data_IF_849032191777
#
_entry.id   IF_849032191777
#
_cell.length_a   1.000
_cell.length_b   1.000
_cell.length_c   1.000
_cell.angle_alpha   90.00
_cell.angle_beta   90.00
_cell.angle_gamma   90.00
#
_symmetry.space_group_name_H-M   'P 1'
#
loop_
_entity.id
_entity.type
_entity.pdbx_description
1 polymer ?
#
# COMPACT_ATOMS: atom_id res chain seq x y z
N UNK A 1 8.55 6.35 -23.09
CA UNK A 1 7.64 5.70 -23.60
C UNK A 1 6.25 6.10 -23.63
N UNK A 2 4.90 5.83 -24.45
CA UNK A 2 4.43 7.04 -24.21
C UNK A 2 3.39 6.39 -23.16
N UNK A 3 2.81 7.54 -21.70
CA UNK A 3 2.49 7.43 -20.74
C UNK A 3 0.87 7.72 -20.64
N UNK A 4 0.60 6.06 -21.41
CA UNK A 4 -0.66 5.83 -21.44
C UNK A 4 -1.34 4.49 -20.81
N UNK A 5 -2.51 4.43 -20.03
CA UNK A 5 -2.74 3.43 -19.78
C UNK A 5 -3.16 2.40 -20.70
N UNK A 6 -3.18 0.97 -19.92
CA UNK A 6 -3.42 -0.06 -21.45
C UNK A 6 -4.61 -1.25 -20.41
N UNK A 7 -5.48 -1.64 -21.19
CA UNK A 7 -6.85 -2.25 -20.45
C UNK A 7 -6.65 -3.75 -20.88
N UNK A 8 -7.46 -4.45 -19.49
CA UNK A 8 -7.07 -5.76 -19.89
C UNK A 8 -8.71 -6.05 -20.58
N UNK A 9 -9.19 -7.67 -21.42
CA UNK A 9 -9.84 -7.69 -21.72
C UNK A 9 -12.21 -7.31 -20.92
N UNK A 10 -11.01 -7.40 -19.44
CA UNK A 10 -12.16 -6.92 -18.26
C UNK A 10 -12.28 -5.81 -18.19
N UNK A 11 -11.76 -4.63 -18.78
CA UNK A 11 -11.51 -3.10 -18.92
C UNK A 11 -10.72 -2.70 -17.45
N UNK A 12 -10.08 -3.45 -17.04
CA UNK A 12 -8.80 -2.93 -15.80
C UNK A 12 -8.04 -2.29 -16.10
N UNK A 13 -7.58 -1.32 -15.96
CA UNK A 13 -6.16 -0.61 -16.65
C UNK A 13 -4.68 -1.21 -15.76
N UNK A 14 -3.79 -0.49 -16.38
CA UNK A 14 -2.77 -1.65 -16.06
C UNK A 14 -1.15 -0.63 -16.50
N UNK A 15 -0.13 -0.39 -16.41
CA UNK A 15 0.87 0.09 -17.00
C UNK A 15 2.34 -1.37 -16.71
N UNK A 16 2.63 -2.08 -17.13
CA UNK A 16 3.80 -3.14 -17.39
C UNK A 16 4.35 -3.43 -18.20
N UNK A 17 5.71 -3.68 -18.14
CA UNK A 17 6.72 -4.11 -19.49
C UNK A 17 6.30 -4.78 -20.37
N UNK A 18 5.79 -6.12 -20.09
CA UNK A 18 5.72 -7.15 -21.41
C UNK A 18 4.15 -8.24 -20.20
N UNK A 19 3.69 -7.85 -20.74
CA UNK A 19 2.20 -9.04 -20.43
C UNK A 19 2.30 -10.37 -20.83
N UNK A 20 3.22 -10.84 -21.84
CA UNK A 20 3.47 -12.13 -22.24
C UNK A 20 4.59 -13.07 -20.77
N UNK A 21 4.99 -12.09 -19.87
CA UNK A 21 5.59 -13.07 -18.86
C UNK A 21 4.38 -13.15 -17.57
N UNK A 22 3.31 -13.27 -17.69
CA UNK A 22 2.10 -13.80 -16.80
C UNK A 22 2.63 -14.73 -16.33
N UNK A 23 2.35 -15.97 -17.68
CA UNK A 23 2.45 -17.09 -17.09
C UNK A 23 3.67 -17.46 -16.21
N UNK A 24 4.81 -16.64 -16.52
CA UNK A 24 6.51 -17.39 -15.81
C UNK A 24 6.40 -16.47 -14.37
N UNK A 25 5.74 -14.97 -14.01
CA UNK A 25 5.02 -14.79 -12.92
C UNK A 25 4.35 -14.83 -11.95
N UNK A 26 3.06 -15.89 -12.43
CA UNK A 26 2.02 -17.00 -11.68
C UNK A 26 2.53 -18.48 -11.17
N UNK A 27 3.97 -18.62 -12.06
CA UNK A 27 4.48 -19.76 -11.46
C UNK A 27 5.21 -19.65 -10.04
N UNK A 28 6.43 -18.57 -10.36
CA UNK A 28 6.87 -17.77 -9.23
C UNK A 28 5.80 -17.57 -7.57
N UNK A 29 4.88 -17.26 -7.87
CA UNK A 29 3.57 -16.66 -7.08
C UNK A 29 3.32 -18.17 -6.45
N UNK A 30 2.98 -19.29 -6.93
CA UNK A 30 2.71 -20.44 -7.02
C UNK A 30 3.86 -20.98 -5.51
N UNK A 31 5.14 -21.08 -6.54
CA UNK A 31 6.49 -21.43 -5.48
C UNK A 31 6.50 -20.34 -4.38
N UNK A 32 6.36 -19.24 -4.46
CA UNK A 32 6.62 -18.03 -3.16
C UNK A 32 5.29 -18.54 -2.34
N UNK A 33 4.70 -18.69 -2.72
CA UNK A 33 3.18 -19.13 -1.37
C UNK A 33 3.08 -20.40 -0.82
N UNK A 34 3.81 -21.49 -1.52
CA UNK A 34 4.17 -22.75 -1.03
C UNK A 34 5.35 -22.85 0.09
N UNK A 35 6.26 -22.45 -0.27
CA UNK A 35 7.94 -22.45 0.13
C UNK A 35 7.84 -21.18 1.22
N UNK A 36 7.78 -20.09 0.72
CA UNK A 36 7.83 -18.56 1.63
C UNK A 36 7.43 -17.79 2.26
N UNK A 37 6.04 -18.05 2.18
CA UNK A 37 5.05 -17.10 2.65
C UNK A 37 4.06 -17.97 3.38
N UNK A 38 4.16 -18.50 4.36
CA UNK A 38 2.98 -19.23 4.78
C UNK A 38 2.11 -18.33 6.02
N UNK A 39 2.48 -17.50 6.64
CA UNK A 39 1.71 -16.73 7.28
C UNK A 39 0.69 -15.65 6.23
N UNK A 40 1.21 -15.23 5.24
CA UNK A 40 -0.42 -14.53 4.20
C UNK A 40 -0.84 -16.05 3.69
N UNK A 41 -0.91 -17.18 3.43
CA UNK A 41 -2.00 -18.39 3.16
C UNK A 41 -3.01 -18.60 4.55
N UNK A 42 -2.00 -18.25 5.70
CA UNK A 42 -3.21 -18.51 7.01
C UNK A 42 -3.98 -17.23 7.00
N UNK A 43 -3.84 -16.32 6.36
CA UNK A 43 -4.20 -15.06 6.75
C UNK A 43 -5.77 -15.28 5.40
N UNK A 44 -5.33 -15.53 4.25
CA UNK A 44 -6.57 -16.36 3.63
C UNK A 44 -7.17 -17.20 4.16
N UNK A 45 -6.94 -18.47 4.56
CA UNK A 45 -7.43 -19.30 5.41
C UNK A 45 -8.30 -19.01 6.39
N UNK A 46 -7.79 -18.39 7.06
CA UNK A 46 -8.36 -17.50 8.51
C UNK A 46 -9.51 -16.50 8.21
N UNK A 47 -9.34 -15.26 7.82
CA UNK A 47 -10.16 -14.36 7.52
C UNK A 47 -10.73 -14.19 5.92
N UNK A 48 -10.41 -15.27 4.86
CA UNK A 48 -11.04 -15.24 3.07
C UNK A 48 -12.58 -15.04 3.44
N UNK A 49 -13.04 -16.48 4.77
CA UNK A 49 -14.67 -15.82 4.90
C UNK A 49 -15.28 -15.31 5.12
N UNK A 50 -14.52 -14.24 6.36
CA UNK A 50 -15.48 -13.35 6.66
C UNK A 50 -15.34 -11.71 5.72
N UNK A 51 -14.46 -11.90 4.78
CA UNK A 51 -14.00 -10.82 3.66
C UNK A 51 -13.80 -9.42 4.67
N UNK A 52 -12.74 -9.46 5.37
CA UNK A 52 -12.55 -7.97 5.88
C UNK A 52 -12.44 -6.46 5.06
N UNK A 53 -11.99 -6.91 3.98
CA UNK A 53 -12.08 -6.15 3.70
C UNK A 53 -12.54 -5.69 2.53
N UNK A 54 -13.91 -6.17 2.49
CA UNK A 54 -14.95 -6.05 1.17
C UNK A 54 -15.11 -4.71 1.18
N UNK A 55 -15.08 -4.41 -0.16
CA UNK A 55 -15.45 -2.60 -0.28
C UNK A 55 -14.65 -1.90 0.08
N UNK A 56 -13.84 -1.72 1.25
CA UNK A 56 -12.09 -1.29 0.55
C UNK A 56 -11.28 -1.44 -0.28
N UNK A 57 -11.16 0.13 -1.05
CA UNK A 57 -10.10 0.67 -1.84
C UNK A 57 -8.65 0.51 -1.15
N UNK A 58 -7.71 -0.08 -1.46
CA UNK A 58 -6.28 -0.22 -1.38
C UNK A 58 -5.24 0.29 -2.57
N UNK A 59 -4.59 1.69 -2.36
CA UNK A 59 -3.21 1.77 -2.91
C UNK A 59 -2.65 1.43 -1.90
N UNK A 60 -1.02 0.53 -2.88
CA UNK A 60 -0.08 0.08 -2.51
C UNK A 60 1.08 0.73 -2.79
N UNK A 61 2.05 1.35 -2.52
CA UNK A 61 3.48 1.80 -3.21
C UNK A 61 4.32 0.85 -2.74
N UNK A 62 4.85 -0.22 -2.74
CA UNK A 62 5.76 -1.28 -2.14
C UNK A 62 6.57 -1.62 -3.48
N UNK A 63 7.77 -2.45 -3.60
CA UNK A 63 8.53 -2.95 -4.43
C UNK A 63 7.61 -3.73 -4.65
N UNK A 64 7.42 -3.40 -6.39
CA UNK A 64 6.25 -4.85 -7.14
C UNK A 64 6.87 -6.22 -7.36
N UNK A 65 7.32 -6.99 -6.61
CA UNK A 65 8.19 -7.81 -6.20
C UNK A 65 7.12 -9.55 -6.36
N UNK A 66 7.30 -10.71 -6.46
CA UNK A 66 6.64 -12.05 -6.29
C UNK A 66 6.32 -11.93 -4.79
N UNK A 67 7.40 -11.53 -4.38
CA UNK A 67 6.35 -11.34 -2.34
C UNK A 67 5.40 -10.03 -2.23
N UNK A 68 5.60 -9.55 -3.19
CA UNK A 68 4.30 -8.16 -3.02
C UNK A 68 2.88 -8.57 -3.52
N UNK A 69 3.47 -9.57 -4.76
CA UNK A 69 2.21 -10.24 -5.68
C UNK A 69 1.61 -10.75 -4.82
N UNK A 70 2.04 -12.08 -3.81
CA UNK A 70 1.06 -12.89 -3.20
C UNK A 70 0.48 -12.36 -1.86
N UNK A 71 1.14 -10.62 -1.80
CA UNK A 71 0.53 -9.85 -0.51
C UNK A 71 -0.76 -9.25 -1.18
N UNK A 72 -0.77 -8.85 -2.73
CA UNK A 72 -1.81 -7.99 -3.36
C UNK A 72 -2.77 -9.10 -3.25
N UNK A 73 -2.29 -10.41 -3.69
CA UNK A 73 -3.35 -11.41 -3.97
C UNK A 73 -4.16 -12.10 -2.82
N UNK A 74 -3.19 -12.13 -1.26
CA UNK A 74 -3.88 -12.13 -0.38
C UNK A 74 -4.73 -10.76 0.13
N UNK A 75 -4.70 -9.27 0.06
CA UNK A 75 -5.73 -8.34 -0.25
C UNK A 75 -6.69 -8.72 -0.72
N UNK A 76 -7.00 -8.76 -1.88
CA UNK A 76 -8.06 -9.26 -3.28
C UNK A 76 -8.75 -10.58 -2.71
N UNK A 77 -7.99 -11.44 -1.81
CA UNK A 77 -8.41 -12.74 -1.47
C UNK A 77 -9.51 -12.54 0.10
N UNK A 78 -9.14 -11.11 0.87
CA UNK A 78 -9.97 -11.43 1.98
C UNK A 78 -10.94 -10.01 0.99
N UNK A 79 -11.05 -9.37 0.01
CA UNK A 79 -12.33 -8.97 -0.68
C UNK A 79 -11.81 -7.68 -1.09
N UNK A 80 -10.58 -7.34 -0.89
CA UNK A 80 -10.01 -6.18 -1.31
C UNK A 80 -10.51 -5.57 -2.89
N UNK A 81 -10.41 -3.89 -3.21
CA UNK A 81 -9.89 -3.53 -4.69
C UNK A 81 -8.77 -2.70 -4.39
N UNK A 82 -7.84 -3.23 -5.68
CA UNK A 82 -6.40 -2.97 -5.26
C UNK A 82 -5.73 -2.49 -6.17
N UNK A 83 -5.14 -0.60 -5.70
CA UNK A 83 -4.54 -0.30 -7.20
C UNK A 83 -3.28 -0.56 -6.41
N UNK A 84 -1.83 -0.45 -7.45
CA UNK A 84 -0.60 -0.64 -6.75
C UNK A 84 0.56 0.44 -7.92
N UNK A 85 1.47 0.93 -7.45
CA UNK A 85 2.56 1.21 -7.84
C UNK A 85 4.01 0.63 -7.48
N UNK A 86 5.46 0.68 -8.28
CA UNK A 86 6.28 0.02 -6.86
C UNK A 86 6.77 1.45 -6.68
N UNK A 87 7.78 1.42 -5.27
CA UNK A 87 8.16 3.01 -4.66
C UNK A 87 9.31 2.37 -4.98
N UNK A 88 9.91 1.88 -6.17
CA UNK A 88 11.51 1.69 -6.76
C UNK A 88 11.75 1.80 -8.29
N UNK A 89 12.37 3.07 -9.13
CA UNK A 89 12.52 2.33 -10.07
C UNK A 89 13.06 1.44 -11.04
N UNK A 90 13.97 0.21 -9.77
CA UNK A 90 14.43 -0.57 -10.08
C UNK A 90 14.13 -1.58 -9.49
N UNK A 91 13.33 -1.83 -8.91
CA UNK A 91 12.80 -2.47 -7.96
C UNK A 91 11.66 -3.92 -8.47
N UNK A 92 10.99 -3.66 -9.43
CA UNK A 92 9.97 -4.00 -10.02
C UNK A 92 10.67 -5.28 -10.69
N UNK A 93 10.02 -6.39 -10.52
CA UNK A 93 9.95 -7.83 -11.20
C UNK A 93 9.00 -7.87 -11.87
N UNK A 94 9.37 -7.52 -13.41
CA UNK A 94 8.19 -7.28 -14.32
C UNK A 94 6.89 -8.32 -14.36
N UNK A 95 7.64 -9.57 -14.65
CA UNK A 95 6.49 -10.71 -14.46
C UNK A 95 6.04 -11.34 -13.70
N UNK A 96 6.06 -10.79 -12.15
CA UNK A 96 5.48 -10.63 -11.14
C UNK A 96 4.16 -9.52 -11.10
N UNK A 97 4.52 -8.24 -12.31
CA UNK A 97 3.33 -7.33 -12.16
C UNK A 97 2.88 -7.75 -13.36
N UNK A 98 3.10 -8.41 -14.65
CA UNK A 98 2.48 -8.84 -15.31
C UNK A 98 1.47 -9.96 -14.87
N UNK A 99 2.00 -10.84 -13.84
CA UNK A 99 0.86 -12.12 -13.93
C UNK A 99 -0.43 -11.28 -12.69
N UNK A 100 0.22 -10.36 -12.10
CA UNK A 100 -0.97 -9.18 -10.76
C UNK A 100 -2.05 -8.91 -11.76
N UNK A 101 -1.42 -7.90 -12.85
CA UNK A 101 -2.40 -7.12 -13.71
C UNK A 101 -3.33 -7.48 -14.12
N UNK A 102 -3.24 -8.54 -15.17
CA UNK A 102 -4.70 -9.25 -15.39
C UNK A 102 -5.63 -9.75 -14.41
N UNK A 103 -5.56 -10.64 -13.67
CA UNK A 103 -6.25 -11.09 -12.68
C UNK A 103 -6.73 -10.42 -11.21
N UNK A 104 -5.48 -9.79 -10.94
CA UNK A 104 -5.58 -9.78 -9.05
C UNK A 104 -6.17 -8.38 -8.66
N UNK A 105 -5.28 -7.09 -9.60
CA UNK A 105 -5.57 -5.70 -9.19
C UNK A 105 -5.11 -5.13 -10.48
N UNK A 106 -4.61 -3.40 -10.29
CA UNK A 106 -4.44 -2.62 -11.41
C UNK A 106 -2.90 -2.60 -11.01
N UNK A 107 -2.20 -2.54 -11.99
CA UNK A 107 -0.58 -2.65 -11.41
C UNK A 107 -0.03 -1.32 -12.40
N UNK A 108 0.71 -0.31 -12.07
CA UNK A 108 1.65 0.94 -12.77
C UNK A 108 2.98 0.49 -12.65
N UNK A 109 3.48 -0.83 -12.55
CA UNK A 109 5.41 -0.54 -12.09
C UNK A 109 6.05 -1.38 -13.50
N UNK A 110 7.09 -1.02 -13.82
CA UNK A 110 7.82 -1.69 -14.89
C UNK A 110 9.39 -1.51 -13.98
N UNK A 111 10.18 -2.35 -14.60
CA UNK A 111 11.70 -2.22 -13.84
C UNK A 111 12.51 -1.15 -14.97
N UNK A 112 13.32 -0.16 -13.96
CA UNK A 112 13.85 0.83 -15.22
C UNK A 112 13.14 2.27 -15.24
N UNK A 113 11.95 1.77 -14.91
CA UNK A 113 11.56 3.44 -14.86
C UNK A 113 12.25 5.29 -14.99
N UNK A 114 11.98 5.91 -15.85
CA UNK A 114 12.54 7.51 -15.61
C UNK A 114 11.68 7.81 -14.65
N UNK A 115 12.34 8.85 -13.87
CA UNK A 115 11.88 9.74 -12.65
C UNK A 115 10.75 10.30 -12.95
N UNK A 116 10.04 10.45 -14.28
CA UNK A 116 8.77 11.04 -14.52
C UNK A 116 7.97 9.89 -15.24
N UNK A 117 8.02 8.71 -15.32
CA UNK A 117 7.10 7.40 -15.54
C UNK A 117 7.24 6.93 -14.04
N UNK A 118 8.02 7.11 -12.76
CA UNK A 118 7.58 6.86 -11.55
C UNK A 118 6.59 7.32 -10.68
N UNK A 119 6.68 8.59 -11.12
CA UNK A 119 5.65 10.00 -10.18
C UNK A 119 4.51 9.60 -10.89
N UNK A 120 4.11 9.53 -12.80
CA UNK A 120 2.96 8.78 -13.31
C UNK A 120 2.45 7.70 -12.59
N UNK A 121 3.18 6.59 -12.34
CA UNK A 121 2.43 5.50 -12.13
C UNK A 121 2.42 6.02 -10.42
N UNK A 122 2.60 6.51 -9.25
CA UNK A 122 2.58 7.04 -8.41
C UNK A 122 1.36 7.46 -8.86
N UNK A 123 0.83 8.42 -9.18
CA UNK A 123 -0.30 9.33 -9.14
C UNK A 123 -1.69 8.40 -9.64
N UNK A 124 -1.31 7.72 -11.09
CA UNK A 124 -2.15 6.24 -11.55
C UNK A 124 -2.63 5.11 -10.38
N UNK A 125 -1.88 5.00 -8.98
CA UNK A 125 -2.47 4.37 -8.34
C UNK A 125 -2.69 4.72 -7.35
N UNK A 126 -2.91 6.42 -7.04
CA UNK A 126 -4.01 7.03 -6.56
C UNK A 126 -5.12 7.75 -6.85
N UNK A 127 -5.26 7.44 -8.29
CA UNK A 127 -6.14 8.29 -8.99
C UNK A 127 -7.55 6.89 -9.00
N UNK A 128 -8.82 6.82 -8.22
CA UNK A 128 -9.47 5.55 -7.85
C UNK A 128 -10.88 6.34 -8.78
N UNK A 129 -10.41 7.14 -10.01
CA UNK A 129 -11.49 8.17 -10.97
C UNK A 129 -12.71 8.52 -9.59
N UNK A 130 -14.37 8.53 -10.74
CA UNK A 130 -15.60 9.11 -9.92
C UNK A 130 -15.70 8.70 -8.80
N UNK A 131 -15.30 7.26 -8.04
CA UNK A 131 -15.83 6.69 -7.28
C UNK A 131 -14.89 6.77 -5.91
N UNK A 132 -14.26 8.06 -5.99
CA UNK A 132 -13.05 8.34 -4.31
C UNK A 132 -12.03 6.97 -4.58
N UNK A 133 -11.35 7.47 -3.42
CA UNK A 133 -10.61 6.15 -3.08
C UNK A 133 -9.14 6.91 -3.24
N UNK A 134 -7.95 6.24 -2.51
CA UNK A 134 -7.80 4.88 -1.63
C UNK A 134 -8.60 5.34 -0.28
N UNK A 135 -9.26 4.28 0.49
CA UNK A 135 -9.65 4.00 1.58
C UNK A 135 -8.08 3.63 2.84
N UNK A 136 -7.75 2.84 1.87
CA UNK A 136 -5.98 2.57 3.09
C UNK A 136 -5.22 2.66 1.86
N UNK A 137 -3.53 3.14 2.26
CA UNK A 137 -2.81 3.07 1.93
C UNK A 137 -1.93 2.63 2.49
N UNK A 138 -1.16 1.21 1.81
CA UNK A 138 -0.05 0.89 2.02
C UNK A 138 1.39 1.20 1.49
N UNK A 139 1.98 1.88 2.01
CA UNK A 139 3.66 3.11 1.35
C UNK A 139 4.70 2.57 1.86
N UNK A 140 5.90 2.19 1.29
CA UNK A 140 6.71 1.97 1.45
C UNK A 140 8.20 3.11 1.13
N UNK A 141 8.59 4.17 1.91
CA UNK A 141 9.30 4.94 1.56
C UNK A 141 8.65 6.71 1.85
N UNK A 142 7.78 6.32 1.54
CA UNK A 142 6.56 7.39 2.09
C UNK A 142 6.29 8.69 1.01
N UNK A 143 6.30 8.13 -0.22
CA UNK A 143 6.26 9.43 -1.70
C UNK A 143 4.62 9.04 -1.86
N UNK A 144 3.84 7.71 -1.52
CA UNK A 144 1.93 8.12 -2.14
C UNK A 144 1.68 8.95 -1.05
N UNK A 145 2.23 8.84 0.41
CA UNK A 145 1.45 9.44 1.36
C UNK A 145 2.13 11.61 1.41
N UNK A 146 3.58 11.44 0.84
CA UNK A 146 3.78 12.85 0.72
C UNK A 146 3.49 13.59 -0.49
N UNK A 147 2.64 12.81 -1.53
CA UNK A 147 2.41 13.48 -2.48
C UNK A 147 0.59 13.94 -2.90
N UNK A 148 0.04 13.25 -1.63
CA UNK A 148 -1.25 13.51 -1.39
C UNK A 148 -0.83 14.91 -0.65
N UNK A 149 -0.12 14.78 0.42
CA UNK A 149 0.15 16.21 1.22
C UNK A 149 0.46 16.82 0.45
N UNK A 150 1.31 16.97 -0.60
CA UNK A 150 1.73 17.96 -1.61
C UNK A 150 0.52 18.34 -2.30
N UNK A 151 -0.41 17.50 -3.03
CA UNK A 151 -1.70 18.10 -3.78
C UNK A 151 -2.61 18.62 -2.95
N UNK A 152 -3.01 18.05 -1.58
CA UNK A 152 -3.74 18.90 -0.63
C UNK A 152 -3.31 20.23 -0.27
N UNK A 153 -2.27 20.53 -0.09
CA UNK A 153 -1.46 21.98 0.61
C UNK A 153 -1.91 22.87 -0.94
N UNK A 154 -1.27 22.48 -2.05
CA UNK A 154 -1.48 22.57 -3.32
C UNK A 154 -3.09 23.60 -3.51
N UNK A 155 -3.75 22.74 -3.32
CA UNK A 155 -5.49 22.32 -3.37
C UNK A 155 -5.54 23.24 -2.63
N UNK A 156 -5.50 23.40 -1.19
CA UNK A 156 -5.67 24.51 -0.15
C UNK A 156 -5.39 26.16 -0.86
N UNK A 157 -3.77 26.27 -1.29
CA UNK A 157 -3.39 27.77 -1.92
C UNK A 157 -4.16 27.94 -2.71
N UNK A 158 -4.93 27.17 -3.78
CA UNK A 158 -5.28 27.60 -5.20
C UNK A 158 -6.74 27.73 -4.64
N UNK A 159 -7.53 27.12 -3.58
CA UNK A 159 -8.96 27.58 -3.53
C UNK A 159 -9.01 29.04 -2.89
N UNK A 160 -8.06 29.31 -1.90
CA UNK A 160 -7.83 31.21 -1.30
C UNK A 160 -7.23 31.56 -2.25
N UNK A 161 -6.15 31.77 -3.03
CA UNK A 161 -5.90 32.41 -4.37
C UNK A 161 -5.96 32.21 -5.07
N UNK A 162 -6.38 31.28 -5.95
CA UNK A 162 -6.11 30.73 -7.47
C UNK A 162 -4.22 30.36 -8.12
N UNK A 163 -3.87 30.59 -7.04
CA UNK A 163 -2.25 29.48 -7.13
C UNK A 163 -1.92 28.40 -7.93
N UNK A 164 -1.58 28.36 -8.37
CA UNK A 164 -1.42 26.54 -8.93
C UNK A 164 0.30 26.78 -8.25
N UNK A 165 0.38 25.41 -7.66
CA UNK A 165 2.22 25.18 -7.33
C UNK A 165 3.35 25.69 -8.10
N UNK A 166 4.27 26.26 -7.52
CA UNK A 166 5.65 26.63 -8.60
C UNK A 166 6.36 25.08 -8.78
N UNK A 167 6.36 24.64 -10.08
CA UNK A 167 7.07 23.30 -10.72
C UNK A 167 8.86 23.41 -10.27
N UNK A 168 9.16 24.28 -9.43
CA UNK A 168 10.47 24.22 -8.76
C UNK A 168 10.37 23.35 -7.39
N UNK A 169 11.38 22.23 -7.43
CA UNK A 169 11.69 21.08 -6.50
C UNK A 169 11.06 21.73 -4.78
N UNK A 170 10.71 21.28 -4.56
CA UNK A 170 10.20 21.48 -3.15
C UNK A 170 11.06 20.49 -2.08
N UNK A 171 11.33 20.89 -1.15
CA UNK A 171 12.40 20.42 0.09
C UNK A 171 11.66 18.98 0.36
N UNK A 172 12.22 17.42 0.43
CA UNK A 172 11.66 16.54 0.28
C UNK A 172 11.39 15.86 1.67
N UNK A 173 12.01 16.70 2.69
CA UNK A 173 12.48 15.94 4.60
C UNK A 173 11.22 16.76 5.90
N UNK A 174 9.97 15.76 5.36
CA UNK A 174 9.36 15.35 7.21
C UNK A 174 8.03 15.52 7.31
N UNK A 175 7.31 14.53 6.61
CA UNK A 175 6.31 14.18 7.42
C UNK A 175 5.84 14.27 8.81
N UNK A 176 7.00 14.13 9.81
CA UNK A 176 6.96 14.41 11.02
C UNK A 176 6.92 16.02 11.68
N UNK A 177 6.97 16.81 10.43
CA UNK A 177 7.23 18.31 10.45
C UNK A 177 5.59 18.57 10.21
N UNK A 178 4.49 17.87 9.56
CA UNK A 178 3.17 18.36 9.55
C UNK A 178 2.55 18.77 10.64
N UNK A 179 2.04 19.42 10.91
CA UNK A 179 1.17 20.09 11.66
C UNK A 179 -0.27 19.22 11.77
N UNK A 180 0.14 18.59 13.64
CA UNK A 180 -1.53 17.74 13.82
C UNK A 180 -1.46 16.13 13.49
N UNK A 181 -0.33 15.66 12.71
CA UNK A 181 -0.08 14.48 12.54
C UNK A 181 -0.03 13.74 13.53
N UNK A 182 -0.30 12.33 13.89
CA UNK A 182 -0.23 11.43 14.91
C UNK A 182 0.84 10.73 14.46
N UNK A 183 1.91 10.39 14.10
CA UNK A 183 3.22 9.25 14.45
C UNK A 183 2.43 8.30 15.88
N UNK A 184 1.66 7.12 15.26
CA UNK A 184 1.51 6.21 16.41
C UNK A 184 2.16 5.00 15.87
N UNK A 185 3.55 4.10 16.12
CA UNK A 185 4.48 2.96 16.37
C UNK A 185 3.27 2.02 16.55
N UNK A 186 3.21 1.25 15.97
CA UNK A 186 2.49 -0.39 15.55
C UNK A 186 3.39 -1.26 16.06
N UNK A 187 4.65 -1.27 15.70
CA UNK A 187 6.03 -2.01 16.08
C UNK A 187 6.92 -1.55 15.42
N UNK A 188 8.16 -2.24 16.17
CA UNK A 188 9.71 -1.84 15.76
C UNK A 188 9.54 -1.46 13.80
N UNK A 189 9.78 -0.39 13.41
CA UNK A 189 9.88 0.05 11.84
C UNK A 189 8.32 -0.04 11.64
N UNK A 190 7.33 0.39 12.01
CA UNK A 190 5.95 -0.14 11.54
C UNK A 190 5.32 0.95 12.23
N UNK A 191 5.15 2.41 11.35
CA UNK A 191 4.06 3.38 11.61
C UNK A 191 2.56 3.46 11.43
N UNK A 192 1.59 3.71 12.04
CA UNK A 192 0.53 4.24 11.48
C UNK A 192 0.57 5.20 12.03
N UNK A 193 0.23 6.48 10.61
CA UNK A 193 0.40 7.67 10.36
C UNK A 193 -1.66 8.20 10.75
N UNK A 194 -2.19 8.68 11.27
CA UNK A 194 -3.54 9.17 11.64
C UNK A 194 -2.94 11.24 11.44
N UNK A 195 -3.90 11.36 10.57
CA UNK A 195 -4.03 12.37 10.00
C UNK A 195 -5.26 13.66 10.43
N UNK A 196 -5.13 14.62 10.82
CA UNK A 196 -6.32 15.61 11.76
C UNK A 196 -7.32 15.88 10.43
N UNK A 197 -7.14 15.86 9.15
CA UNK A 197 -8.00 16.64 8.31
C UNK A 197 -8.36 15.81 7.19
N UNK A 198 -8.18 14.31 6.97
CA UNK A 198 -8.57 13.68 5.78
C UNK A 198 -10.12 13.41 6.40
N UNK A 199 -10.88 13.59 5.04
CA UNK A 199 -12.33 13.00 5.01
C UNK A 199 -12.38 11.47 5.48
N UNK A 200 -13.34 11.55 6.68
CA UNK A 200 -13.37 10.27 7.63
C UNK A 200 -13.29 8.83 7.02
N UNK A 201 -12.05 8.47 6.36
CA UNK A 201 -12.03 7.44 5.46
C UNK A 201 -10.19 6.89 5.31
N UNK A 202 -9.52 8.03 5.22
CA UNK A 202 -8.00 7.79 4.62
C UNK A 202 -7.77 7.14 6.14
N UNK A 203 -6.76 5.86 5.85
CA UNK A 203 -5.70 5.70 7.01
C UNK A 203 -4.78 5.00 5.89
N UNK A 204 -3.83 5.75 6.09
CA UNK A 204 -2.12 5.51 5.62
C UNK A 204 -1.71 4.83 6.58
N UNK A 205 -1.47 3.74 5.86
CA UNK A 205 -0.71 2.52 7.46
C UNK A 205 0.68 1.58 6.64
N UNK A 206 1.37 1.68 7.59
CA UNK A 206 2.78 1.22 7.62
C UNK A 206 3.69 2.10 6.39
N UNK A 207 5.15 2.62 7.31
CA UNK A 207 6.20 2.68 6.57
C UNK A 207 7.29 2.06 7.12
N UNK A 208 8.55 1.51 6.48
CA UNK A 208 9.08 0.52 6.97
C UNK A 208 10.19 1.49 6.10
N UNK A 209 10.49 2.32 7.17
CA UNK A 209 11.84 2.76 7.01
C UNK A 209 13.43 2.08 7.54
N UNK A 210 14.04 1.67 6.62
CA UNK A 210 15.51 1.32 7.12
C UNK A 210 15.54 0.04 7.58
N UNK A 211 15.26 -1.23 6.62
CA UNK A 211 16.16 -2.81 6.33
C UNK A 211 16.92 -2.74 5.81
N UNK A 212 17.76 -3.22 6.37
CA UNK A 212 19.60 -4.31 5.99
C UNK A 212 18.32 -5.29 5.45
N UNK A 213 19.08 -5.79 4.21
CA UNK A 213 18.65 -6.48 3.58
C UNK A 213 18.19 -8.16 3.74
N UNK A 214 18.26 -8.99 5.25
CA UNK A 214 17.80 -10.05 5.12
C UNK A 214 16.34 -10.65 4.87
N UNK A 215 15.22 -9.32 5.06
CA UNK A 215 14.05 -10.78 5.79
C UNK A 215 12.62 -9.52 4.95
N UNK A 216 13.11 -9.66 3.79
CA UNK A 216 11.29 -8.83 3.03
C UNK A 216 10.07 -10.24 3.16
N UNK A 217 10.28 -11.02 4.06
CA UNK A 217 8.84 -11.89 4.28
C UNK A 217 8.68 -11.41 5.31
N UNK A 218 9.30 -10.90 6.57
CA UNK A 218 8.78 -10.50 7.74
C UNK A 218 8.40 -8.90 7.45
N UNK A 219 8.64 -8.29 6.23
CA UNK A 219 7.78 -6.68 6.13
C UNK A 219 6.90 -7.38 5.41
N UNK A 220 6.62 -7.95 4.76
CA UNK A 220 5.18 -8.49 4.01
C UNK A 220 3.65 -9.05 5.23
N UNK A 221 4.45 -9.71 5.83
CA UNK A 221 3.42 -10.24 6.91
C UNK A 221 3.03 -9.22 8.16
N UNK A 222 4.21 -8.26 7.97
CA UNK A 222 4.21 -6.74 9.25
C UNK A 222 2.91 -5.69 8.24
N UNK A 223 2.86 -5.67 7.40
CA UNK A 223 1.84 -5.13 6.14
C UNK A 223 1.04 -5.37 6.82
N UNK A 224 0.36 -6.77 6.72
CA UNK A 224 -0.63 -7.40 6.88
C UNK A 224 -1.27 -7.32 8.03
N UNK A 225 -0.32 -7.44 9.21
CA UNK A 225 -1.02 -7.36 10.64
C UNK A 225 -1.41 -6.13 10.79
N UNK A 226 -0.80 -5.16 10.33
CA UNK A 226 -1.47 -3.81 10.43
C UNK A 226 -2.49 -2.91 9.63
N UNK A 227 -2.84 -3.89 8.35
CA UNK A 227 -4.18 -3.25 7.87
C UNK A 227 -4.69 -3.96 8.65
N UNK A 228 -5.24 -5.35 9.40
CA UNK A 228 -6.19 -5.87 10.14
C UNK A 228 -6.44 -4.97 11.03
N UNK A 229 -5.24 -5.28 11.83
CA UNK A 229 -5.06 -4.15 12.95
C UNK A 229 -6.41 -2.46 12.84
N UNK A 230 -5.63 -2.09 11.77
CA UNK A 230 -6.69 -0.47 11.28
C UNK A 230 -8.11 -0.90 10.67
N UNK A 231 -8.27 -2.09 10.48
CA UNK A 231 -9.67 -2.79 9.86
C UNK A 231 -10.72 -2.56 11.21
N UNK A 232 -10.09 -3.32 11.99
CA UNK A 232 -11.07 -3.37 12.96
C UNK A 232 -11.32 -2.39 13.97
N UNK A 233 -9.82 -2.14 13.97
CA UNK A 233 -10.69 -0.01 15.03
C UNK A 233 -11.51 0.35 14.21
N UNK A 234 -11.60 0.81 12.84
CA UNK A 234 -12.74 0.85 11.89
C UNK A 234 -13.74 0.80 12.20
N UNK A 235 -14.22 -0.80 12.08
CA UNK A 235 -15.13 -1.28 12.65
C UNK A 235 -15.45 -1.46 13.88
N UNK A 236 -15.41 -0.41 14.97
CA UNK A 236 -15.52 -0.57 16.52
C UNK A 236 -15.81 -1.85 17.07
N UNK A 237 -14.37 -2.62 16.46
CA UNK A 237 -14.63 -3.97 17.38
C UNK A 237 -13.31 -4.12 18.07
N UNK A 238 -13.30 -4.28 19.18
CA UNK A 238 -12.23 -4.80 19.83
C UNK A 238 -11.78 -5.72 19.54
N UNK A 239 -10.58 -6.41 19.46
CA UNK A 239 -9.99 -7.82 19.37
C UNK A 239 -10.98 -8.98 20.20
N UNK A 240 -10.78 -9.94 19.62
CA UNK A 240 -11.03 -10.87 20.38
C UNK A 240 -10.59 -11.76 21.36
N UNK A 241 -10.96 -11.65 22.55
CA UNK A 241 -10.17 -11.54 23.54
C UNK A 241 -8.92 -13.17 23.97
N UNK A 242 -8.32 -12.96 23.06
CA UNK A 242 -6.84 -13.83 24.08
C UNK A 242 -5.93 -13.16 24.24
N UNK A 243 -5.78 -12.05 24.29
CA UNK A 243 -4.73 -10.85 25.28
C UNK A 243 -5.70 -9.58 25.65
N UNK A 244 -5.87 -9.84 26.56
CA UNK A 244 -6.18 -8.85 27.94
C UNK A 244 -6.51 -7.13 27.50
N UNK A 245 -7.66 -6.74 27.42
CA UNK A 245 -8.29 -5.28 27.68
C UNK A 245 -7.39 -4.29 27.58
N UNK A 246 -8.00 -3.26 27.06
CA UNK A 246 -8.52 -1.93 27.53
C UNK A 246 -9.02 -0.65 26.78
N UNK A 247 -10.26 0.06 26.83
CA UNK A 247 -10.99 0.89 26.15
C UNK A 247 -10.69 2.18 25.18
N UNK A 248 -11.06 2.22 24.42
CA UNK A 248 -11.66 3.19 23.65
C UNK A 248 -10.55 5.05 24.07
N UNK A 249 -9.89 5.43 23.74
CA UNK A 249 -9.53 6.72 23.57
C UNK A 249 -7.60 6.41 23.32
N UNK A 250 -7.26 6.39 21.81
CA UNK A 250 -5.49 6.59 21.41
C UNK A 250 -4.64 5.87 22.66
N UNK A 251 -5.20 4.47 23.47
CA UNK A 251 -3.71 4.13 23.94
C UNK A 251 -2.80 2.51 23.11
N UNK A 252 -2.15 2.87 22.64
CA UNK A 252 -0.37 2.74 22.34
C UNK A 252 -0.58 1.24 22.77
N UNK A 253 -0.07 -0.28 22.07
CA UNK A 253 0.12 -1.73 23.16
C UNK A 253 1.58 -1.39 22.79
N UNK A 254 2.64 -0.72 23.72
CA UNK A 254 3.91 -1.30 23.53
C UNK A 254 3.78 -3.13 24.60
N UNK A 255 4.63 -4.18 24.17
CA UNK A 255 5.40 -4.70 24.82
C UNK A 255 6.37 -6.36 24.00
N UNK A 256 7.08 -5.93 24.22
CA UNK A 256 8.19 -7.17 24.26
C UNK A 256 8.00 -8.45 22.97
N UNK A 257 8.88 -8.30 22.24
CA UNK A 257 9.64 -9.28 22.25
C UNK A 257 11.47 -9.33 21.95
N UNK A 258 11.63 -9.45 22.78
CA UNK A 258 13.16 -9.99 23.32
C UNK A 258 13.94 -11.13 22.35
N UNK A 259 14.84 -11.01 21.63
CA UNK A 259 15.92 -12.20 20.99
C UNK A 259 14.92 -13.16 19.73
N UNK A 260 15.13 -13.18 18.35
CA UNK A 260 15.72 -13.99 17.37
C UNK A 260 16.49 -12.93 16.19
#
# INVERSE_FOLDING_TARGET
>A
MPLLVEKTAGGREYKVKDMSQADFGGREIELAEVDEMPGLMDYRVEFGPSQPFKGAKITGSLHMTIQTAVLIETLTALGAEVLWCSCNIFSTQDHAAAAIAPDSAVVFARKGETLQEYWWCTERALDWGHGGGPDLIVDDGGDAALLIHEEMKAEEIYEKTGQLPDPSPTDKHGLEAYPGVKCITIKPQTDCWVFPETNPGIVVVVVVVGLRLPCIWNCVVAYMDSLMAVRFINEGREPDNQSAALPLDIKILMKEFELC
#
